data_IF_249111506531
#
_entry.id   IF_249111506531
#
_cell.length_a   1.000
_cell.length_b   1.000
_cell.length_c   1.000
_cell.angle_alpha   90.00
_cell.angle_beta   90.00
_cell.angle_gamma   90.00
#
_symmetry.space_group_name_H-M   'P 1'
#
loop_
_entity.id
_entity.type
_entity.pdbx_description
1 polymer ?
#
# COMPACT_ATOMS: atom_id res chain seq x y z
N UNK A 1 16.66 13.04 -6.19
CA UNK A 1 16.02 12.33 -6.82
C UNK A 1 16.27 10.93 -7.33
N UNK A 2 17.38 10.69 -8.10
CA UNK A 2 17.38 9.29 -8.43
C UNK A 2 17.67 8.01 -7.50
N UNK A 3 17.87 8.39 -6.39
CA UNK A 3 17.88 7.42 -5.19
C UNK A 3 16.42 7.17 -4.61
N UNK A 4 15.61 8.33 -5.03
CA UNK A 4 14.01 7.49 -4.60
C UNK A 4 13.24 7.01 -5.90
N UNK A 5 13.41 7.58 -7.43
CA UNK A 5 13.42 6.97 -8.50
C UNK A 5 13.84 5.18 -8.43
N UNK A 6 15.36 5.24 -7.63
CA UNK A 6 15.82 3.83 -8.10
C UNK A 6 15.12 2.69 -6.86
N UNK A 7 14.89 3.76 -5.65
CA UNK A 7 14.17 2.52 -4.86
C UNK A 7 12.27 2.16 -4.81
N UNK A 8 11.76 3.64 -5.75
CA UNK A 8 10.19 3.40 -6.26
C UNK A 8 10.36 1.81 -7.48
N UNK A 9 11.37 2.03 -8.25
CA UNK A 9 11.57 0.85 -9.37
C UNK A 9 12.23 -0.41 -9.00
N UNK A 10 12.65 -0.60 -7.85
CA UNK A 10 12.95 -1.33 -7.37
C UNK A 10 11.45 -2.37 -6.94
N UNK A 11 10.53 -2.33 -6.36
CA UNK A 11 9.17 -2.57 -6.30
C UNK A 11 8.92 -3.89 -7.10
N UNK A 12 9.34 -3.83 -8.30
CA UNK A 12 9.03 -5.01 -8.83
C UNK A 12 10.05 -6.04 -8.63
N UNK A 13 11.29 -5.66 -8.51
CA UNK A 13 12.05 -6.75 -8.29
C UNK A 13 12.05 -7.11 -6.68
N UNK A 14 11.38 -6.73 -6.33
CA UNK A 14 11.39 -6.94 -4.97
C UNK A 14 10.16 -7.83 -4.53
N UNK A 15 9.51 -7.77 -5.39
CA UNK A 15 8.25 -9.03 -5.39
C UNK A 15 7.17 -8.30 -4.25
N UNK A 16 6.59 -7.39 -4.16
CA UNK A 16 5.31 -6.92 -3.72
C UNK A 16 4.41 -7.85 -3.50
N UNK A 17 4.23 -8.36 -4.58
CA UNK A 17 2.81 -9.45 -4.98
C UNK A 17 3.15 -10.42 -3.18
N UNK A 18 4.49 -11.07 -3.34
CA UNK A 18 4.96 -11.75 -2.26
C UNK A 18 4.80 -10.83 -1.19
N UNK A 19 4.98 -9.38 -0.62
CA UNK A 19 4.32 -8.71 0.60
C UNK A 19 3.14 -8.52 0.49
N UNK A 20 2.20 -8.77 -0.38
CA UNK A 20 0.54 -8.52 -0.51
C UNK A 20 0.49 -10.03 0.22
N UNK A 21 0.64 -11.04 -0.32
CA UNK A 21 0.25 -12.12 0.02
C UNK A 21 0.89 -13.00 1.48
N UNK A 22 1.96 -11.86 2.17
CA UNK A 22 2.18 -11.70 3.37
C UNK A 22 1.54 -11.01 4.08
N UNK A 23 0.65 -9.75 3.97
CA UNK A 23 -0.17 -9.07 4.58
C UNK A 23 -1.70 -10.18 4.21
N UNK A 24 -2.37 -11.10 3.23
CA UNK A 24 -3.03 -12.23 3.23
C UNK A 24 -3.02 -12.88 4.43
N UNK A 25 -1.25 -13.84 4.31
CA UNK A 25 -1.31 -15.00 5.24
C UNK A 25 -1.97 -13.83 6.93
N UNK A 26 -1.24 -13.01 6.81
CA UNK A 26 -1.42 -11.89 8.40
C UNK A 26 -3.12 -11.68 8.45
N UNK A 27 -3.48 -11.57 7.70
CA UNK A 27 -5.54 -11.16 7.39
C UNK A 27 -5.66 -12.87 8.16
N UNK A 28 -5.46 -13.73 7.72
CA UNK A 28 -5.74 -15.09 7.81
C UNK A 28 -5.39 -15.20 8.90
N UNK A 29 -4.41 -15.30 9.82
CA UNK A 29 -3.94 -15.29 11.19
C UNK A 29 -4.53 -14.44 12.39
N UNK A 30 -5.19 -12.90 11.93
CA UNK A 30 -5.69 -12.32 13.08
C UNK A 30 -7.17 -13.06 13.13
N UNK A 31 -7.73 -13.58 12.31
CA UNK A 31 -9.08 -14.65 12.65
C UNK A 31 -8.68 -14.88 13.76
N UNK A 32 -7.65 -15.67 14.30
CA UNK A 32 -7.53 -16.42 15.48
C UNK A 32 -7.70 -15.96 16.63
N UNK A 33 -7.48 -14.53 16.68
CA UNK A 33 -7.37 -13.20 17.83
C UNK A 33 -9.62 -12.92 17.97
N UNK A 34 -9.91 -13.87 16.71
CA UNK A 34 -11.24 -13.59 17.05
C UNK A 34 -12.14 -14.62 18.03
N UNK A 35 -11.13 -15.86 18.44
CA UNK A 35 -12.00 -16.75 19.33
C UNK A 35 -10.58 -16.90 20.22
N UNK A 36 -9.55 -16.45 20.17
CA UNK A 36 -8.64 -16.55 21.36
C UNK A 36 -8.23 -15.35 21.55
N UNK A 37 -9.06 -13.98 21.80
CA UNK A 37 -8.45 -12.46 22.02
C UNK A 37 -7.69 -12.50 23.27
N UNK A 38 -7.42 -13.40 23.99
CA UNK A 38 -6.22 -13.32 25.70
C UNK A 38 -5.12 -13.92 24.59
N UNK A 39 -5.25 -14.35 23.56
CA UNK A 39 -3.54 -14.80 23.35
C UNK A 39 -2.44 -13.88 23.14
N UNK A 40 -1.01 -14.53 23.14
CA UNK A 40 -0.25 -12.81 22.93
C UNK A 40 0.18 -12.51 21.21
N UNK A 41 -0.05 -11.27 21.26
CA UNK A 41 -0.44 -10.57 20.24
C UNK A 41 1.40 -10.24 19.61
N UNK A 42 1.83 -10.27 20.72
CA UNK A 42 3.99 -9.54 20.50
C UNK A 42 4.10 -10.26 18.81
N UNK A 43 4.38 -11.84 18.85
CA UNK A 43 4.65 -11.75 17.27
C UNK A 43 3.74 -11.13 15.94
N UNK A 44 2.39 -11.54 16.08
CA UNK A 44 1.36 -10.58 15.02
C UNK A 44 1.88 -9.18 14.96
N UNK A 45 2.45 -8.22 16.06
CA UNK A 45 2.39 -6.87 15.89
C UNK A 45 4.15 -6.55 15.28
N UNK A 46 5.14 -7.54 15.97
CA UNK A 46 6.22 -7.85 15.25
C UNK A 46 5.91 -8.09 13.86
N UNK A 47 5.24 -9.18 12.92
CA UNK A 47 5.24 -9.53 11.75
C UNK A 47 4.73 -8.35 10.93
N UNK A 48 3.49 -7.36 11.51
CA UNK A 48 2.73 -6.38 11.20
C UNK A 48 3.78 -5.29 10.81
N UNK A 49 4.83 -4.89 11.65
CA UNK A 49 5.39 -3.73 11.72
C UNK A 49 6.58 -4.52 10.50
N UNK A 50 6.98 -4.98 10.00
CA UNK A 50 8.04 -5.90 9.46
C UNK A 50 7.28 -5.90 8.03
N UNK A 51 6.05 -6.02 8.10
CA UNK A 51 5.59 -5.96 6.67
C UNK A 51 4.76 -4.38 6.48
N UNK A 52 4.73 -3.86 7.51
CA UNK A 52 4.07 -1.85 7.01
C UNK A 52 5.48 -1.27 6.53
N UNK A 53 6.65 -1.52 7.28
CA UNK A 53 8.06 -1.32 6.81
C UNK A 53 8.49 -1.64 5.76
N UNK A 54 8.22 -2.90 4.91
CA UNK A 54 8.64 -3.19 3.71
C UNK A 54 7.56 -2.45 2.60
N UNK A 55 6.42 -2.35 2.62
CA UNK A 55 5.48 -1.72 2.02
C UNK A 55 5.61 -0.29 1.76
N UNK A 56 6.09 -0.32 3.07
CA UNK A 56 5.92 1.09 3.38
C UNK A 56 6.70 2.71 2.53
N UNK A 57 8.20 1.79 2.57
CA UNK A 57 9.20 1.84 1.34
C UNK A 57 8.76 2.46 0.44
N UNK A 58 8.24 1.64 -0.19
CA UNK A 58 7.34 1.62 -1.90
C UNK A 58 6.33 3.05 -1.97
N UNK A 59 5.09 2.72 -0.81
CA UNK A 59 4.63 3.38 -1.12
C UNK A 59 4.87 4.86 -0.49
N UNK A 60 5.95 5.26 0.21
CA UNK A 60 6.30 6.86 1.05
C UNK A 60 7.29 6.93 0.12
N UNK A 61 7.78 6.51 -0.85
CA UNK A 61 8.80 6.51 -2.17
C UNK A 61 8.07 7.15 -3.75
N UNK A 62 6.46 6.62 -3.44
CA UNK A 62 5.86 6.80 -4.70
C UNK A 62 5.64 8.14 -4.11
N UNK A 63 4.57 8.77 -3.13
CA UNK A 63 3.89 9.93 -2.88
C UNK A 63 4.87 10.69 -2.46
N UNK A 64 6.64 10.57 -2.61
CA UNK A 64 7.26 11.98 -2.39
C UNK A 64 7.48 11.92 -3.53
N UNK A 65 7.94 11.04 -4.60
CA UNK A 65 7.70 11.43 -6.15
C UNK A 65 6.47 12.26 -6.46
N UNK A 66 4.98 11.73 -6.37
CA UNK A 66 4.42 12.40 -6.64
C UNK A 66 4.37 14.00 -6.24
N UNK A 67 4.54 14.32 -5.27
CA UNK A 67 4.99 15.53 -4.44
C UNK A 67 5.83 16.24 -5.12
N UNK A 68 7.18 15.96 -5.32
CA UNK A 68 8.19 16.30 -6.43
C UNK A 68 7.18 16.56 -8.13
N UNK A 69 6.40 16.01 -8.32
CA UNK A 69 5.81 16.10 -9.68
C UNK A 69 5.67 15.36 -10.54
N UNK A 70 6.49 14.03 -9.93
CA UNK A 70 6.39 13.24 -10.72
C UNK A 70 4.92 12.43 -11.38
N UNK A 71 4.67 11.92 -12.48
CA UNK A 71 3.58 11.50 -12.94
C UNK A 71 3.51 10.36 -13.20
N UNK A 72 2.81 9.62 -13.40
CA UNK A 72 2.47 8.30 -14.07
C UNK A 72 1.72 7.70 -15.03
N UNK A 73 2.23 7.03 -16.25
CA UNK A 73 1.11 6.83 -17.52
C UNK A 73 0.07 6.74 -17.69
N UNK A 74 -0.78 6.74 -18.41
CA UNK A 74 -2.39 5.56 -18.85
C UNK A 74 -1.81 4.82 -19.71
N UNK A 75 -2.29 3.85 -19.59
CA UNK A 75 -3.21 2.21 -19.80
C UNK A 75 -3.16 2.30 -21.66
N UNK A 76 -4.13 3.30 -22.29
CA UNK A 76 -5.58 3.65 -22.92
C UNK A 76 -4.12 4.30 -24.06
N UNK A 77 -3.86 3.78 -25.33
CA UNK A 77 -3.43 3.59 -26.35
C UNK A 77 -4.57 4.69 -27.00
N UNK A 78 -4.02 5.78 -27.74
CA UNK A 78 -4.78 6.59 -28.36
C UNK A 78 -4.94 8.36 -27.90
N UNK A 79 -5.03 8.55 -27.03
CA UNK A 79 -4.97 9.94 -26.66
C UNK A 79 -4.47 11.28 -27.19
N UNK A 80 -4.47 12.49 -28.02
CA UNK A 80 -4.43 13.32 -29.00
C UNK A 80 -3.21 14.49 -28.12
N UNK A 81 -2.57 14.86 -29.02
CA UNK A 81 -1.54 16.11 -28.54
C UNK A 81 -1.83 17.33 -27.71
N UNK A 82 -1.63 17.90 -26.40
CA UNK A 82 -2.21 18.15 -25.58
C UNK A 82 -2.04 18.15 -24.62
N UNK A 83 -2.06 16.98 -23.66
CA UNK A 83 -2.43 16.18 -22.14
C UNK A 83 -0.64 16.49 -21.89
N UNK A 84 -0.12 16.77 -20.82
CA UNK A 84 0.72 16.08 -19.85
C UNK A 84 1.41 14.74 -20.54
N UNK A 85 2.42 14.98 -21.11
CA UNK A 85 3.29 13.14 -21.53
C UNK A 85 4.07 12.61 -20.81
N UNK A 86 3.91 11.67 -19.84
CA UNK A 86 4.85 11.32 -19.30
C UNK A 86 5.75 9.98 -20.45
N UNK A 87 7.18 9.99 -20.74
CA UNK A 87 7.79 9.44 -21.22
C UNK A 87 8.55 8.62 -20.01
N UNK A 88 8.47 6.72 -20.61
CA UNK A 88 9.34 5.68 -20.06
C UNK A 88 10.06 5.63 -21.03
N UNK A 89 11.04 4.34 -21.13
CA UNK A 89 11.57 3.62 -22.11
C UNK A 89 11.60 3.36 -23.31
N UNK A 90 10.59 2.92 -22.91
CA UNK A 90 9.58 2.31 -24.50
C UNK A 90 8.82 2.97 -25.35
N UNK A 91 7.88 3.82 -24.56
CA UNK A 91 6.70 4.49 -25.21
C UNK A 91 6.71 6.00 -24.21
N UNK A 92 6.04 7.24 -24.81
CA UNK A 92 5.43 8.04 -24.45
C UNK A 92 3.96 7.89 -24.26
N UNK A 93 3.43 8.38 -22.98
CA UNK A 93 1.90 7.96 -22.57
C UNK A 93 1.79 8.85 -21.54
N UNK A 94 0.30 9.13 -21.85
CA UNK A 94 -0.77 10.70 -21.36
C UNK A 94 -0.59 10.10 -20.09
N UNK A 95 -0.56 11.53 -18.48
CA UNK A 95 -0.79 11.44 -17.71
C UNK A 95 -1.92 10.70 -17.61
N UNK A 96 -1.92 9.62 -15.74
CA UNK A 96 -3.39 9.20 -15.25
C UNK A 96 -3.44 10.30 -13.99
N UNK A 97 -3.88 11.38 -13.56
CA UNK A 97 -4.41 11.65 -12.54
C UNK A 97 -4.62 11.08 -11.37
N UNK A 98 -5.66 9.84 -11.67
CA UNK A 98 -6.39 9.25 -10.94
C UNK A 98 -4.74 8.00 -9.90
N UNK A 99 -3.90 8.12 -10.70
CA UNK A 99 -2.62 7.09 -10.37
C UNK A 99 -2.43 8.22 -8.86
N UNK A 100 -2.06 9.26 -8.81
CA UNK A 100 -1.63 10.06 -8.10
C UNK A 100 -2.77 10.27 -6.65
N UNK A 101 -4.17 10.10 -6.70
CA UNK A 101 -4.86 9.60 -5.61
C UNK A 101 -4.95 8.30 -5.45
N UNK A 102 -4.82 7.05 -6.40
CA UNK A 102 -4.44 6.16 -5.68
C UNK A 102 -3.25 5.84 -4.42
N UNK A 103 -2.58 6.83 -5.10
CA UNK A 103 -0.81 6.47 -3.95
C UNK A 103 -1.49 7.53 -2.52
N UNK A 104 -2.30 8.64 -2.68
CA UNK A 104 -2.71 9.08 -1.57
C UNK A 104 -3.47 7.84 -0.81
N UNK A 105 -4.58 7.48 -1.13
CA UNK A 105 -5.59 6.48 -0.59
C UNK A 105 -4.91 5.25 0.03
N UNK A 106 -3.87 4.42 -0.91
CA UNK A 106 -3.29 3.11 0.02
C UNK A 106 -2.52 3.64 0.54
N UNK A 107 -1.79 4.90 0.53
CA UNK A 107 -0.39 5.25 1.36
C UNK A 107 -1.29 5.20 2.76
N UNK A 108 -2.26 5.86 2.98
CA UNK A 108 -3.38 6.70 3.72
C UNK A 108 -4.04 5.52 5.01
N UNK A 109 -4.81 4.47 4.11
CA UNK A 109 -5.20 3.36 4.68
C UNK A 109 -4.36 2.49 5.30
N UNK A 110 -2.71 2.55 4.74
CA UNK A 110 -1.67 0.99 5.21
C UNK A 110 -1.17 1.55 6.58
N UNK A 111 -0.80 3.39 6.58
CA UNK A 111 -0.70 4.35 7.59
C UNK A 111 -2.21 3.79 8.67
N UNK A 112 -3.00 4.10 8.12
CA UNK A 112 -4.30 4.10 9.25
C UNK A 112 -4.32 2.85 9.87
N UNK A 113 -4.40 1.42 8.88
CA UNK A 113 -4.22 0.25 9.44
C UNK A 113 -3.27 -0.11 11.09
N UNK A 114 -2.00 0.42 9.75
CA UNK A 114 -0.65 0.34 11.10
C UNK A 114 -1.22 1.16 12.57
N UNK A 115 -1.45 1.76 12.55
CA UNK A 115 -1.92 2.72 13.64
C UNK A 115 -3.20 2.40 14.76
N UNK A 116 -4.02 1.79 13.97
CA UNK A 116 -5.23 0.55 14.13
C UNK A 116 -4.79 -0.89 15.09
N UNK A 117 -4.06 -1.13 14.54
CA UNK A 117 -3.23 -2.35 14.88
C UNK A 117 -2.56 -1.97 16.13
N UNK A 118 -1.70 -1.25 16.59
CA UNK A 118 -0.83 -0.73 17.48
C UNK A 118 -2.21 0.26 18.94
N UNK A 119 -2.89 0.47 18.53
CA UNK A 119 -3.81 1.07 19.47
C UNK A 119 -4.47 0.29 19.84
N UNK A 120 -5.27 -0.79 18.68
CA UNK A 120 -6.01 -1.77 19.14
C UNK A 120 -5.86 -3.07 20.33
N UNK A 121 -4.06 -2.98 20.47
CA UNK A 121 -3.12 -4.00 20.97
C UNK A 121 -2.44 -2.98 22.30
N UNK A 122 -2.56 -1.86 22.12
CA UNK A 122 -1.95 -0.61 23.19
C UNK A 122 -2.49 -1.17 24.76
N UNK A 123 -4.30 -1.87 24.87
CA UNK A 123 -4.73 -1.55 25.90
C UNK A 123 -4.74 -0.05 26.46
N UNK A 124 -4.41 1.01 25.73
CA UNK A 124 -5.03 2.41 26.26
C UNK A 124 -5.73 2.65 26.13
N UNK A 125 -6.76 2.35 25.12
CA UNK A 125 -8.10 3.11 25.17
C UNK A 125 -9.32 1.89 24.64
N UNK A 126 -8.94 0.97 24.88
CA UNK A 126 -9.91 -0.54 25.30
C UNK A 126 -9.26 -1.41 25.82
N UNK A 127 -9.81 -2.19 26.77
CA UNK A 127 -9.42 -3.65 27.25
C UNK A 127 -8.98 -4.60 25.86
N UNK A 128 -7.06 -5.26 25.72
CA UNK A 128 -6.68 -5.74 24.99
C UNK A 128 -7.25 -7.13 24.24
N UNK A 129 -8.29 -7.33 25.03
CA UNK A 129 -8.98 -8.28 24.24
C UNK A 129 -10.01 -8.53 23.65
N UNK A 130 -10.36 -6.95 23.84
CA UNK A 130 -11.76 -6.77 22.86
C UNK A 130 -10.70 -6.23 21.66
N UNK A 131 -9.64 -5.21 21.64
CA UNK A 131 -8.83 -4.80 20.63
C UNK A 131 -8.88 -6.13 19.81
N UNK A 132 -8.11 -7.04 20.67
CA UNK A 132 -7.74 -7.75 19.73
C UNK A 132 -8.69 -8.40 18.64
N UNK A 133 -10.09 -9.09 19.45
CA UNK A 133 -11.18 -9.45 17.98
C UNK A 133 -11.35 -7.93 17.14
N UNK A 134 -10.69 -6.59 16.70
CA UNK A 134 -11.00 -6.38 15.89
C UNK A 134 -9.88 -5.87 14.57
N UNK A 135 -8.44 -6.92 15.18
CA UNK A 135 -7.63 -7.02 14.49
C UNK A 135 -7.75 -7.82 13.27
N UNK A 136 -8.97 -8.31 12.78
CA UNK A 136 -9.48 -8.87 11.72
C UNK A 136 -9.62 -7.39 10.61
N UNK A 137 -10.17 -6.93 11.16
CA UNK A 137 -10.70 -6.14 10.39
C UNK A 137 -9.32 -4.79 9.93
N UNK A 138 -8.40 -4.53 10.94
CA UNK A 138 -7.28 -3.17 10.66
C UNK A 138 -6.44 -4.46 9.64
N UNK A 139 -6.43 -5.37 9.79
CA UNK A 139 -5.34 -6.65 8.84
C UNK A 139 -6.11 -6.43 7.69
N UNK A 140 -7.19 -7.11 7.51
CA UNK A 140 -7.97 -6.84 5.98
C UNK A 140 -7.73 -5.65 5.55
N UNK A 141 -8.03 -4.57 5.84
CA UNK A 141 -7.50 -3.40 5.49
C UNK A 141 -6.38 -3.13 4.75
N UNK A 142 -5.43 -3.58 5.71
CA UNK A 142 -3.55 -3.24 5.37
C UNK A 142 -3.62 -4.15 4.29
N UNK A 143 -4.24 -5.46 4.08
CA UNK A 143 -4.14 -6.38 2.57
C UNK A 143 -4.82 -5.53 1.82
N UNK A 144 -6.07 -5.05 1.45
CA UNK A 144 -6.49 -4.79 0.88
C UNK A 144 -5.67 -3.56 -0.33
N UNK A 145 -5.11 -2.28 1.33
CA UNK A 145 -4.35 -1.76 0.83
C UNK A 145 -3.40 -2.48 -0.13
N UNK A 146 -2.33 -3.10 0.24
CA UNK A 146 -1.21 -4.18 0.16
C UNK A 146 -1.85 -4.16 -1.34
N UNK A 147 -2.88 -5.09 -2.10
CA UNK A 147 -3.24 -5.41 -3.09
C UNK A 147 -3.52 -4.07 -4.06
N UNK A 148 -3.94 -3.11 -3.99
CA UNK A 148 -3.71 -1.92 -4.56
C UNK A 148 -2.69 -1.17 -4.95
N UNK A 149 -1.71 -1.53 -4.02
CA UNK A 149 -0.02 -1.46 -4.30
C UNK A 149 0.15 -2.18 -5.35
N UNK A 150 0.41 -3.04 -5.13
CA UNK A 150 0.65 -4.35 -6.34
C UNK A 150 -0.42 -3.85 -7.74
N UNK A 151 -1.58 -3.83 -7.65
CA UNK A 151 -2.16 -3.50 -8.55
C UNK A 151 -1.78 -2.16 -9.40
N UNK A 152 -1.39 -1.05 -8.59
CA UNK A 152 -0.47 -0.11 -9.34
C UNK A 152 0.57 -0.19 -9.70
N UNK A 153 1.25 -0.87 -9.35
CA UNK A 153 2.46 -1.13 -9.89
C UNK A 153 2.68 -2.03 -11.18
N UNK A 154 2.03 -3.23 -11.38
CA UNK A 154 1.57 -3.92 -12.59
C UNK A 154 0.93 -3.95 -13.24
N UNK A 155 -0.75 -3.32 -13.00
CA UNK A 155 -2.01 -2.71 -13.80
C UNK A 155 -1.81 -1.35 -14.14
N UNK A 156 -1.98 -1.29 -15.83
CA UNK A 156 -1.53 0.49 -15.80
C UNK A 156 -3.19 0.91 -15.65
N UNK A 157 -3.16 2.78 -15.80
CA UNK A 157 -4.31 3.31 -14.93
C UNK A 157 -5.60 3.39 -16.06
N UNK A 158 -6.66 3.82 -15.41
CA UNK A 158 -7.42 3.38 -16.54
C UNK A 158 -7.92 4.91 -16.75
N UNK A 159 -7.68 5.84 -16.54
CA UNK A 159 -8.26 7.23 -16.80
C UNK A 159 -7.55 8.44 -17.44
N UNK A 160 -8.06 9.25 -18.29
CA UNK A 160 -7.10 10.03 -18.75
C UNK A 160 -7.74 11.46 -17.67
N UNK A 161 -6.29 11.62 -18.41
CA UNK A 161 -5.93 13.21 -17.66
C UNK A 161 -6.38 14.28 -19.03
N UNK A 162 -7.22 15.31 -18.33
CA UNK A 162 -7.60 16.46 -18.70
C UNK A 162 -6.44 17.66 -18.71
#
# INVERSE_FOLDING_TARGET
MDVLKAIHSSSIAFGLYFVAFLFFVQTIWSLFYLVRPESSARAFLFYNRILSVLIGIFTLSGVALALMGLKTPIATPGLKPGDSIVCGTQACQPLDPSRNWEHWMYTSFMVLSLVLVEVLLSGRFMERKVGARYLGLAAFFAFGAAVMVVRVVFLPGSTPGN
#
